data_IF_256844230053
#
_entry.id   IF_256844230053
#
_cell.length_a   1.000
_cell.length_b   1.000
_cell.length_c   1.000
_cell.angle_alpha   90.00
_cell.angle_beta   90.00
_cell.angle_gamma   90.00
#
_symmetry.space_group_name_H-M   'P 1'
#
loop_
_entity.id
_entity.type
_entity.pdbx_description
1 polymer ?
#
# COMPACT_ATOMS: atom_id res chain seq x y z
N UNK A 1 -5.05 3.88 22.96
CA UNK A 1 -5.19 2.66 23.00
C UNK A 1 -6.23 2.71 24.24
N UNK A 2 -7.73 2.75 24.08
CA UNK A 2 -8.44 3.08 25.00
C UNK A 2 -8.85 1.89 26.15
N UNK A 3 -9.42 1.92 27.24
CA UNK A 3 -9.90 0.66 27.77
C UNK A 3 -10.44 -0.71 27.39
N UNK A 4 -11.20 -0.16 26.16
CA UNK A 4 -12.09 -1.13 25.50
C UNK A 4 -10.75 -2.17 24.68
N UNK A 5 -9.79 -1.41 24.34
CA UNK A 5 -8.89 -2.07 23.04
C UNK A 5 -8.15 -3.24 23.78
N UNK A 6 -8.12 -2.71 25.52
CA UNK A 6 -7.21 -3.44 26.60
C UNK A 6 -8.05 -4.67 26.98
N UNK A 7 -9.59 -4.46 27.15
CA UNK A 7 -10.64 -5.14 27.47
C UNK A 7 -10.52 -6.69 26.26
N UNK A 8 -10.35 -6.01 25.35
CA UNK A 8 -10.96 -6.82 24.07
C UNK A 8 -9.30 -7.74 23.50
N UNK A 9 -8.08 -6.97 24.22
CA UNK A 9 -6.78 -8.28 23.71
C UNK A 9 -6.98 -8.44 24.89
N UNK A 10 -6.96 -8.82 26.17
CA UNK A 10 -6.93 -9.37 26.67
C UNK A 10 -8.33 -10.71 26.61
N UNK A 11 -9.77 -10.42 25.99
CA UNK A 11 -10.42 -11.51 25.60
C UNK A 11 -9.72 -12.11 24.73
N UNK A 12 -9.15 -11.83 23.72
CA UNK A 12 -9.10 -12.01 22.20
C UNK A 12 -7.95 -11.44 21.85
N UNK A 13 -6.31 -12.31 22.82
CA UNK A 13 -4.98 -11.77 22.05
C UNK A 13 -4.88 -12.11 21.17
N UNK A 14 -3.93 -10.84 20.63
CA UNK A 14 -3.20 -10.88 19.42
C UNK A 14 -2.41 -12.21 18.94
N UNK A 15 -3.03 -12.53 17.57
CA UNK A 15 -2.22 -13.85 17.04
C UNK A 15 -1.60 -13.32 15.66
N UNK A 16 -0.35 -14.37 16.11
CA UNK A 16 0.60 -13.45 14.59
C UNK A 16 -0.46 -13.98 13.53
N UNK A 17 -0.11 -13.31 12.27
CA UNK A 17 -0.95 -13.68 11.25
C UNK A 17 -0.04 -14.81 10.31
N UNK A 18 0.56 -15.37 10.38
CA UNK A 18 1.31 -15.90 9.83
C UNK A 18 1.66 -17.49 10.20
N UNK A 19 2.02 -17.66 11.90
CA UNK A 19 1.67 -18.93 12.49
C UNK A 19 0.80 -19.21 13.31
N UNK A 20 -0.11 -17.63 13.77
CA UNK A 20 -1.16 -18.03 14.61
C UNK A 20 -0.64 -18.44 16.27
N UNK A 21 0.27 -18.73 16.27
CA UNK A 21 0.99 -18.25 17.89
C UNK A 21 0.62 -16.88 18.60
N UNK A 22 0.08 -16.82 19.60
CA UNK A 22 -0.25 -15.75 20.97
C UNK A 22 1.21 -14.78 20.40
N UNK A 23 0.78 -13.29 20.24
CA UNK A 23 1.32 -12.41 20.26
C UNK A 23 2.00 -12.06 22.07
N UNK A 24 3.02 -11.83 22.50
CA UNK A 24 3.05 -11.04 24.02
C UNK A 24 3.75 -9.67 23.30
N UNK A 25 3.69 -9.07 22.32
CA UNK A 25 4.38 -7.66 22.10
C UNK A 25 3.60 -7.00 21.08
N UNK A 26 3.07 -5.40 20.90
CA UNK A 26 2.83 -4.65 20.31
C UNK A 26 2.91 -5.19 18.90
N UNK A 27 4.44 -5.62 18.45
CA UNK A 27 4.74 -6.17 17.22
C UNK A 27 3.70 -6.98 16.30
N UNK A 28 2.91 -6.90 15.32
CA UNK A 28 1.86 -7.99 14.71
C UNK A 28 1.94 -8.67 14.07
N UNK A 29 3.48 -9.40 14.36
CA UNK A 29 4.33 -10.78 14.32
C UNK A 29 5.08 -11.07 14.74
N UNK A 30 5.51 -12.41 15.44
CA UNK A 30 6.14 -13.41 16.44
C UNK A 30 7.30 -13.28 15.57
N UNK A 31 8.72 -13.29 16.34
CA UNK A 31 10.04 -12.83 15.78
C UNK A 31 10.64 -13.88 15.19
N UNK A 32 9.91 -14.98 15.02
CA UNK A 32 10.46 -16.26 14.18
C UNK A 32 10.26 -16.11 13.05
N UNK A 33 8.84 -15.52 12.88
CA UNK A 33 7.64 -15.53 11.51
C UNK A 33 8.19 -14.16 10.88
N UNK A 34 8.74 -13.08 11.63
CA UNK A 34 9.41 -11.81 11.15
C UNK A 34 10.89 -11.70 10.78
N UNK A 35 11.78 -13.04 10.77
CA UNK A 35 12.98 -13.18 10.55
C UNK A 35 12.74 -14.16 8.83
N UNK A 36 11.21 -14.59 8.38
CA UNK A 36 11.08 -15.06 7.63
C UNK A 36 10.21 -14.12 6.21
N UNK A 37 10.23 -13.71 7.24
CA UNK A 37 9.28 -12.30 6.43
C UNK A 37 10.05 -11.51 4.55
N UNK A 38 9.74 -11.52 3.48
CA UNK A 38 10.55 -11.19 2.24
C UNK A 38 10.29 -9.92 2.40
N UNK A 39 11.36 -8.92 3.02
CA UNK A 39 11.47 -7.38 3.31
C UNK A 39 12.26 -7.39 2.23
N UNK A 40 11.89 -6.11 1.48
CA UNK A 40 13.02 -5.32 0.67
C UNK A 40 13.90 -4.57 1.09
N UNK A 41 15.21 -4.91 0.97
CA UNK A 41 16.39 -4.15 0.78
C UNK A 41 16.43 -2.70 0.44
N UNK A 42 17.12 -1.64 1.14
CA UNK A 42 16.88 -0.71 0.62
C UNK A 42 17.76 -0.22 -0.29
N UNK A 43 19.01 -0.80 -0.10
CA UNK A 43 20.08 -0.20 -1.64
C UNK A 43 19.76 -1.39 -2.51
N UNK A 44 18.71 -2.27 -2.42
CA UNK A 44 18.63 -3.70 -3.58
C UNK A 44 17.20 -2.98 -4.36
N UNK A 45 16.85 -2.09 -4.32
CA UNK A 45 15.39 -1.07 -4.78
C UNK A 45 15.80 -0.18 -5.59
N UNK A 46 14.46 -0.07 -6.81
CA UNK A 46 14.29 1.10 -7.55
C UNK A 46 14.08 2.29 -6.56
N UNK A 47 14.85 3.24 -6.56
CA UNK A 47 14.44 4.76 -5.71
C UNK A 47 13.21 5.11 -6.52
N UNK A 48 12.34 4.84 -6.98
CA UNK A 48 10.93 5.74 -7.64
C UNK A 48 10.00 4.60 -7.17
N UNK A 49 9.83 3.16 -7.55
CA UNK A 49 9.25 2.10 -7.26
C UNK A 49 9.52 1.24 -6.03
N UNK A 50 10.33 1.20 -5.29
CA UNK A 50 10.87 0.01 -4.45
C UNK A 50 10.73 -1.34 -4.86
N UNK A 51 10.89 -1.63 -6.77
CA UNK A 51 10.59 -2.97 -6.82
C UNK A 51 12.26 -3.41 -6.64
N UNK A 52 12.72 -4.36 -6.35
CA UNK A 52 14.09 -4.83 -6.13
C UNK A 52 14.52 -4.99 -7.63
N UNK A 53 15.80 -4.92 -7.99
CA UNK A 53 16.78 -4.57 -8.97
C UNK A 53 17.75 -5.36 -9.09
N UNK A 54 17.58 -6.07 -10.45
CA UNK A 54 18.63 -7.53 -10.89
C UNK A 54 19.71 -6.66 -10.55
N UNK A 55 20.05 -5.44 -11.22
CA UNK A 55 21.28 -4.99 -11.32
C UNK A 55 21.40 -3.80 -10.87
N UNK A 56 22.41 -3.55 -9.38
CA UNK A 56 22.49 -2.76 -8.52
C UNK A 56 23.01 -1.48 -8.94
N UNK A 57 23.96 -1.26 -10.24
CA UNK A 57 24.39 -0.19 -10.95
C UNK A 57 23.59 1.00 -11.58
N UNK A 58 22.55 0.68 -11.69
CA UNK A 58 21.27 1.23 -12.22
C UNK A 58 19.88 1.81 -10.85
N UNK A 59 20.45 2.56 -9.86
CA UNK A 59 19.20 2.83 -9.38
C UNK A 59 17.77 3.12 -9.68
N UNK A 60 17.18 2.84 -10.88
CA UNK A 60 16.35 3.04 -11.17
C UNK A 60 15.95 1.91 -12.35
N UNK A 61 15.00 1.04 -12.03
CA UNK A 61 14.72 -0.24 -12.58
C UNK A 61 14.19 0.57 -14.14
N UNK A 62 13.99 -0.28 -15.45
CA UNK A 62 13.91 0.16 -16.75
C UNK A 62 11.96 0.51 -16.76
N UNK A 63 11.48 0.35 -15.96
CA UNK A 63 10.20 0.21 -16.19
C UNK A 63 9.64 1.81 -15.85
N UNK A 64 10.63 2.19 -14.57
CA UNK A 64 10.47 3.70 -14.36
C UNK A 64 11.33 4.52 -15.03
N UNK A 65 12.78 4.25 -15.86
CA UNK A 65 12.91 4.88 -16.81
C UNK A 65 12.29 5.31 -18.00
N UNK A 66 11.21 4.03 -18.55
CA UNK A 66 10.84 4.12 -19.80
C UNK A 66 9.71 5.05 -19.65
N UNK A 67 8.94 5.56 -18.87
CA UNK A 67 7.94 6.71 -18.62
C UNK A 67 7.70 7.37 -17.53
N UNK A 68 6.87 8.62 -17.61
CA UNK A 68 6.60 9.71 -16.47
C UNK A 68 6.07 9.01 -15.47
N UNK A 69 6.85 9.17 -14.58
CA UNK A 69 5.86 8.82 -12.91
C UNK A 69 5.16 10.08 -12.20
N UNK A 70 4.37 9.69 -11.93
CA UNK A 70 4.06 11.26 -11.47
C UNK A 70 4.05 11.27 -9.68
N UNK A 71 4.84 10.24 -8.88
CA UNK A 71 5.18 10.13 -8.01
C UNK A 71 6.64 10.37 -7.61
N UNK A 72 7.15 10.86 -6.34
CA UNK A 72 8.30 11.06 -5.66
C UNK A 72 9.16 9.44 -5.79
N UNK A 73 8.70 8.72 -4.78
CA UNK A 73 8.93 7.55 -3.97
C UNK A 73 7.93 6.67 -3.68
N UNK A 74 8.03 5.27 -3.64
CA UNK A 74 7.38 4.14 -3.37
C UNK A 74 7.93 3.63 -1.72
N UNK A 75 7.17 3.73 -0.87
CA UNK A 75 7.99 3.24 0.43
C UNK A 75 7.19 1.59 0.28
N UNK A 76 7.49 0.84 0.07
CA UNK A 76 6.86 -0.72 -0.05
C UNK A 76 8.18 -1.64 0.77
N UNK A 77 7.56 -1.81 1.52
CA UNK A 77 8.42 -2.86 3.03
C UNK A 77 8.55 -4.39 2.48
N UNK A 78 7.54 -5.64 1.79
CA UNK A 78 7.04 -6.52 1.46
C UNK A 78 7.12 -7.24 -0.02
N UNK A 79 7.90 -8.38 -0.33
CA UNK A 79 7.83 -8.85 -1.89
C UNK A 79 6.59 -9.59 -1.99
N UNK A 80 5.65 -9.67 -2.63
CA UNK A 80 4.69 -10.49 -3.08
C UNK A 80 4.65 -12.01 -3.02
N UNK A 81 5.67 -12.72 -2.10
CA UNK A 81 6.01 -13.75 -2.15
C UNK A 81 5.65 -14.72 -0.93
N UNK A 82 5.82 -15.41 -0.66
CA UNK A 82 5.49 -16.68 0.89
C UNK A 82 4.62 -16.27 1.67
N UNK A 83 4.72 -16.24 3.04
CA UNK A 83 4.33 -15.68 4.10
C UNK A 83 3.27 -14.33 3.81
N UNK A 84 3.91 -13.80 3.37
CA UNK A 84 3.44 -11.91 2.98
C UNK A 84 2.43 -11.94 1.90
N UNK A 85 2.17 -13.11 0.94
CA UNK A 85 1.52 -13.41 0.40
C UNK A 85 0.31 -13.77 0.69
N UNK A 86 0.29 -15.22 1.98
CA UNK A 86 -0.77 -15.42 2.37
C UNK A 86 -1.52 -14.88 3.33
N UNK A 87 -0.58 -13.72 4.03
CA UNK A 87 -1.08 -12.83 4.75
C UNK A 87 -2.04 -12.01 3.77
N UNK A 88 -2.06 -10.80 2.83
CA UNK A 88 -2.32 -10.43 1.74
C UNK A 88 -3.95 -11.25 1.27
N UNK A 89 -3.96 -12.21 0.93
CA UNK A 89 -4.82 -13.09 0.89
C UNK A 89 -5.93 -13.20 1.68
N UNK A 90 -5.32 -13.52 3.18
CA UNK A 90 -6.13 -13.63 4.06
C UNK A 90 -7.04 -12.41 4.24
N UNK A 91 -5.97 -10.90 3.80
CA UNK A 91 -6.82 -9.44 4.68
C UNK A 91 -7.63 -9.03 3.14
N UNK A 92 -7.56 -9.94 1.95
CA UNK A 92 -8.87 -9.97 1.00
C UNK A 92 -9.85 -10.59 1.28
N UNK A 93 -9.73 -11.71 2.00
CA UNK A 93 -10.66 -13.00 2.32
C UNK A 93 -12.02 -12.39 3.42
N UNK A 94 -10.84 -12.24 4.40
CA UNK A 94 -11.62 -12.66 5.20
C UNK A 94 -11.22 -11.81 6.88
N UNK A 95 -9.81 -11.01 6.72
CA UNK A 95 -9.12 -10.76 8.32
C UNK A 95 -8.74 -9.26 7.84
N UNK A 96 -10.00 -8.67 8.14
CA UNK A 96 -9.78 -6.57 7.68
C UNK A 96 -8.55 -6.64 9.16
N UNK A 97 -8.34 -7.24 9.65
CA UNK A 97 -7.23 -6.64 11.11
C UNK A 97 -6.04 -6.94 10.49
N UNK A 98 -5.85 -7.88 9.39
CA UNK A 98 -4.50 -7.77 8.81
C UNK A 98 -3.54 -6.48 8.22
N UNK A 99 -4.66 -5.76 8.43
CA UNK A 99 -4.47 -4.29 7.86
C UNK A 99 -3.28 -3.10 8.93
N UNK A 100 -3.80 -3.40 9.92
CA UNK A 100 -2.85 -3.15 10.97
C UNK A 100 -1.50 -3.93 10.67
N UNK A 101 -1.16 -5.04 10.44
CA UNK A 101 0.06 -5.31 10.24
C UNK A 101 0.95 -4.74 9.23
N UNK A 102 -0.22 -4.89 8.05
CA UNK A 102 1.02 -3.80 6.48
C UNK A 102 1.39 -2.40 7.12
N UNK A 103 0.18 -2.00 7.94
CA UNK A 103 0.46 -0.38 8.44
C UNK A 103 1.54 -0.43 9.22
N UNK A 104 1.58 -1.19 10.36
CA UNK A 104 3.10 -1.26 11.17
C UNK A 104 4.14 -1.13 9.94
N UNK A 105 4.38 -2.41 9.25
CA UNK A 105 5.92 -1.84 8.54
C UNK A 105 5.96 -1.24 7.43
N UNK A 106 4.08 -0.67 7.00
CA UNK A 106 4.61 0.92 5.78
C UNK A 106 5.00 1.85 7.20
N UNK A 107 4.94 2.12 8.28
CA UNK A 107 5.29 3.00 9.19
C UNK A 107 6.72 3.01 9.57
N UNK A 108 6.99 1.79 9.93
CA UNK A 108 8.38 1.49 9.49
C UNK A 108 9.24 1.52 8.37
N UNK A 109 8.76 1.17 7.76
CA UNK A 109 9.81 1.53 6.45
C UNK A 109 9.81 3.28 5.99
N UNK A 110 8.60 3.61 5.88
CA UNK A 110 9.01 5.65 6.17
C UNK A 110 9.62 5.99 7.07
N UNK A 111 9.41 5.92 8.31
CA UNK A 111 10.12 6.62 9.51
C UNK A 111 11.59 5.97 9.14
N UNK A 112 11.80 4.96 8.44
CA UNK A 112 13.75 4.66 8.55
C UNK A 112 14.43 5.11 7.16
N UNK A 113 13.16 5.28 6.23
CA UNK A 113 13.46 5.85 5.13
C UNK A 113 14.33 6.94 4.46
N UNK A 114 15.61 7.40 3.82
CA UNK A 114 15.79 8.51 3.77
C UNK A 114 14.93 9.31 2.64
N UNK A 115 14.09 8.82 2.20
CA UNK A 115 13.19 9.25 1.67
C UNK A 115 11.87 9.91 2.53
N UNK A 116 11.87 10.03 3.82
CA UNK A 116 11.15 10.38 4.89
C UNK A 116 10.53 11.99 4.71
N UNK A 117 9.38 12.28 4.44
CA UNK A 117 8.84 13.49 4.70
C UNK A 117 7.62 13.56 5.62
N UNK A 118 7.25 14.99 5.81
CA UNK A 118 6.16 15.38 6.48
C UNK A 118 5.04 15.28 5.07
N UNK A 119 4.33 14.11 5.57
CA UNK A 119 2.60 14.34 4.67
C UNK A 119 2.21 15.04 5.58
N UNK A 120 0.89 15.99 4.58
CA UNK A 120 0.04 16.61 5.07
C UNK A 120 -1.43 15.87 5.16
N UNK A 121 -1.55 14.83 3.99
CA UNK A 121 -2.52 14.24 4.62
C UNK A 121 -2.03 12.33 3.70
N UNK A 122 -2.91 11.58 4.01
CA UNK A 122 -2.67 10.34 3.58
C UNK A 122 -4.27 9.82 2.38
N UNK A 123 -4.13 9.14 1.56
CA UNK A 123 -5.09 8.64 0.85
C UNK A 123 -5.23 7.21 0.24
N UNK A 124 -5.75 7.11 -0.14
CA UNK A 124 -6.18 5.66 -0.89
C UNK A 124 -6.86 5.25 -2.12
N UNK A 125 -5.88 4.52 -2.63
CA UNK A 125 -6.56 3.57 -4.21
C UNK A 125 -8.15 2.99 -3.53
N UNK A 126 -8.73 3.51 -4.33
CA UNK A 126 -10.43 3.04 -4.57
C UNK A 126 -10.59 2.01 -5.14
N UNK A 127 -11.45 0.98 -4.88
CA UNK A 127 -11.50 -0.06 -5.09
C UNK A 127 -12.75 -0.36 -6.01
N UNK A 128 -12.88 -1.05 -6.84
CA UNK A 128 -14.63 -1.31 -7.47
C UNK A 128 -15.83 -1.67 -6.14
N UNK A 129 -16.50 -1.19 -6.44
CA UNK A 129 -17.35 -1.09 -5.77
C UNK A 129 -18.33 -2.64 -5.68
N UNK A 130 -18.37 -3.40 -6.97
CA UNK A 130 -18.97 -4.51 -6.36
C UNK A 130 -17.70 -5.49 -5.95
N UNK A 131 -16.38 -5.01 -5.65
CA UNK A 131 -15.31 -5.81 -5.46
C UNK A 131 -15.77 -5.64 -3.38
N UNK A 132 -15.63 -4.24 -3.20
CA UNK A 132 -15.65 -3.84 -2.04
C UNK A 132 -17.31 -4.16 -1.28
N UNK A 133 -18.45 -4.08 -1.96
CA UNK A 133 -19.49 -5.01 -1.34
C UNK A 133 -19.85 -6.47 -1.22
N UNK A 134 -18.48 -6.71 -2.17
CA UNK A 134 -18.34 -8.70 -1.53
C UNK A 134 -17.89 -9.08 -0.96
N UNK A 135 -16.80 -8.25 -0.26
CA UNK A 135 -15.75 -8.05 0.82
C UNK A 135 -15.89 -7.33 1.54
N UNK A 136 -17.30 -6.49 1.89
CA UNK A 136 -17.26 -5.82 2.71
C UNK A 136 -16.31 -4.69 3.10
N UNK A 137 -15.47 -4.06 2.11
CA UNK A 137 -14.23 -3.01 2.83
C UNK A 137 -13.19 -3.03 1.44
N UNK A 138 -12.27 -2.17 1.24
CA UNK A 138 -11.26 -1.80 0.38
C UNK A 138 -9.92 -2.09 1.37
N UNK A 139 -9.12 -2.85 0.59
CA UNK A 139 -7.96 -3.00 1.60
C UNK A 139 -7.16 -2.08 1.91
N UNK A 140 -6.58 -1.24 0.63
CA UNK A 140 -5.47 -0.18 1.00
C UNK A 140 -6.79 1.09 1.49
N UNK A 141 -7.61 1.38 2.04
CA UNK A 141 -7.97 1.89 2.59
C UNK A 141 -8.22 1.55 4.23
N UNK A 142 -8.31 0.23 4.58
CA UNK A 142 -7.86 0.03 5.52
C UNK A 142 -6.65 0.51 6.20
N UNK A 143 -5.68 -0.21 5.49
CA UNK A 143 -4.15 -0.01 5.84
C UNK A 143 -3.69 1.00 6.25
N UNK A 144 -4.26 2.38 4.74
CA UNK A 144 -4.59 3.67 4.60
C UNK A 144 -4.74 4.49 6.25
N UNK A 145 -6.23 4.11 7.01
CA UNK A 145 -6.56 4.28 8.21
C UNK A 145 -5.76 4.22 9.60
N UNK A 146 -5.35 2.62 9.14
CA UNK A 146 -3.98 2.43 10.06
C UNK A 146 -3.19 3.13 10.45
N UNK A 147 -2.15 3.02 9.01
CA UNK A 147 -1.20 3.77 8.88
C UNK A 147 -1.22 5.73 9.10
N UNK A 148 -2.34 5.95 8.97
CA UNK A 148 -2.67 7.57 9.15
C UNK A 148 -2.99 7.49 10.83
N UNK A 149 -3.33 6.83 11.97
CA UNK A 149 -3.19 6.69 12.95
C UNK A 149 -2.15 6.74 14.12
N UNK A 150 -0.74 6.02 12.97
CA UNK A 150 0.55 5.47 13.40
C UNK A 150 1.00 6.89 13.18
N UNK A 151 0.97 7.59 11.74
CA UNK A 151 2.03 8.69 11.39
C UNK A 151 1.04 9.66 11.96
N UNK A 152 -0.24 9.68 12.69
CA UNK A 152 -0.41 11.08 13.06
C UNK A 152 -0.81 11.55 11.93
N UNK A 153 -1.71 11.73 10.59
CA UNK A 153 -1.70 12.08 9.87
C UNK A 153 -3.06 11.98 9.19
N UNK A 154 -3.81 12.86 8.55
CA UNK A 154 -5.34 12.85 8.63
C UNK A 154 -5.11 12.36 6.83
N UNK A 155 -6.17 10.84 7.41
CA UNK A 155 -7.28 9.97 6.14
C UNK A 155 -7.95 10.88 5.49
N UNK A 156 -8.08 11.12 4.07
CA UNK A 156 -9.10 11.64 3.40
C UNK A 156 -8.85 10.94 1.87
N UNK A 157 -10.39 10.93 1.60
CA UNK A 157 -10.45 9.95 -0.10
C UNK A 157 -10.38 11.25 -0.74
N UNK A 158 -9.90 11.18 -1.70
CA UNK A 158 -9.17 11.95 -2.73
C UNK A 158 -9.80 11.47 -4.32
N UNK A 159 -9.99 10.13 -4.47
CA UNK A 159 -10.32 9.67 -5.40
C UNK A 159 -11.84 8.58 -5.26
N UNK A 160 -12.27 8.54 -6.65
CA UNK A 160 -13.04 7.55 -6.98
C UNK A 160 -13.00 7.02 -8.05
N UNK A 161 -13.77 5.58 -7.70
CA UNK A 161 -13.63 4.51 -8.64
C UNK A 161 -15.09 4.10 -9.19
N UNK A 162 -14.94 4.13 -10.65
CA UNK A 162 -16.41 3.54 -11.47
C UNK A 162 -16.31 1.87 -11.32
N UNK A 163 -17.25 1.55 -12.10
CA UNK A 163 -17.30 0.20 -12.42
C UNK A 163 -17.20 -0.45 -13.94
N UNK A 164 -16.90 0.58 -15.14
CA UNK A 164 -16.97 0.43 -15.98
C UNK A 164 -15.57 0.27 -16.66
N UNK A 165 -14.58 -0.67 -15.92
CA UNK A 165 -13.41 -1.37 -16.09
C UNK A 165 -13.62 -2.33 -16.21
N UNK A 166 -12.81 -3.06 -16.83
CA UNK A 166 -12.77 -4.85 -17.06
C UNK A 166 -11.94 -5.44 -16.15
N UNK A 167 -12.14 -6.71 -15.18
CA UNK A 167 -11.66 -6.90 -14.27
C UNK A 167 -9.69 -6.98 -14.28
N UNK A 168 -8.40 -6.18 -13.48
CA UNK A 168 -7.12 -6.08 -13.83
C UNK A 168 -6.80 -7.55 -13.99
N UNK A 169 -7.13 -8.65 -13.18
CA UNK A 169 -6.49 -9.96 -13.66
C UNK A 169 -6.47 -10.89 -14.70
N UNK A 170 -7.97 -10.09 -15.13
CA UNK A 170 -7.51 -10.72 -17.10
C UNK A 170 -6.53 -9.88 -18.40
N UNK A 171 -6.23 -8.84 -17.76
CA UNK A 171 -5.81 -7.71 -18.60
C UNK A 171 -4.34 -7.35 -19.33
N UNK A 172 -3.62 -7.44 -19.61
CA UNK A 172 -2.46 -7.60 -20.46
C UNK A 172 -2.01 -6.01 -19.34
N UNK A 173 -0.32 -5.84 -19.18
CA UNK A 173 0.26 -4.49 -19.03
C UNK A 173 -0.56 -3.37 -19.72
N UNK A 174 -0.57 -3.43 -21.24
CA UNK A 174 -0.83 -2.21 -22.08
C UNK A 174 -2.13 -2.14 -21.54
N UNK A 175 -3.05 -3.20 -21.91
CA UNK A 175 -4.67 -3.01 -21.64
C UNK A 175 -4.92 -2.58 -19.55
N UNK A 176 -4.26 -2.64 -19.06
CA UNK A 176 -4.00 -2.51 -17.57
C UNK A 176 -4.37 -0.81 -18.08
N UNK A 177 -3.30 -0.69 -18.17
CA UNK A 177 -2.56 1.11 -18.59
C UNK A 177 -4.06 1.84 -19.04
N UNK A 178 -4.63 1.66 -20.16
CA UNK A 178 -5.63 2.11 -20.72
C UNK A 178 -7.16 1.87 -19.62
N UNK A 179 -7.40 0.66 -19.20
CA UNK A 179 -8.23 0.45 -18.47
C UNK A 179 -8.55 1.31 -16.78
N UNK A 180 -7.26 2.01 -16.23
CA UNK A 180 -7.10 2.88 -15.27
C UNK A 180 -7.59 4.05 -15.98
N UNK A 181 -7.56 4.44 -16.85
CA UNK A 181 -7.70 5.85 -17.13
C UNK A 181 -9.46 5.97 -16.84
N UNK A 182 -10.30 4.75 -17.44
CA UNK A 182 -11.73 5.05 -17.39
C UNK A 182 -12.28 4.26 -16.05
N UNK A 183 -11.63 4.11 -15.14
CA UNK A 183 -11.96 3.74 -13.73
C UNK A 183 -11.63 4.43 -12.83
N UNK A 184 -10.70 5.40 -12.54
CA UNK A 184 -10.52 6.55 -11.36
C UNK A 184 -10.63 7.91 -11.82
N UNK A 185 -11.09 8.48 -10.82
CA UNK A 185 -11.58 9.70 -11.31
C UNK A 185 -11.05 10.76 -9.89
N UNK A 186 -11.37 12.21 -10.16
CA UNK A 186 -10.60 12.88 -9.23
C UNK A 186 -12.14 13.18 -7.94
N UNK A 187 -12.18 13.53 -6.94
CA UNK A 187 -13.42 14.53 -6.04
C UNK A 187 -12.81 15.74 -6.35
N UNK A 188 -13.79 16.47 -5.88
CA UNK A 188 -14.27 17.73 -6.00
C UNK A 188 -12.82 18.71 -5.10
N UNK A 189 -12.30 18.07 -4.45
CA UNK A 189 -11.65 18.25 -3.31
C UNK A 189 -10.23 19.30 -3.86
N UNK A 190 -9.77 20.21 -3.83
CA UNK A 190 -8.65 20.98 -3.78
C UNK A 190 -7.58 20.28 -3.22
N UNK A 191 -6.53 19.90 -3.67
CA UNK A 191 -5.23 19.44 -2.78
C UNK A 191 -4.00 20.76 -2.42
N UNK A 192 -3.92 20.23 -1.62
CA UNK A 192 -2.33 21.25 -1.71
C UNK A 192 -1.21 20.59 -0.97
N UNK A 193 0.16 20.97 -1.04
CA UNK A 193 0.98 20.46 -0.33
C UNK A 193 1.27 18.86 -0.40
N UNK A 194 1.70 17.95 0.46
CA UNK A 194 2.04 16.52 0.14
C UNK A 194 1.19 15.26 0.37
N UNK A 195 1.16 14.89 -0.13
CA UNK A 195 0.25 13.30 -0.05
C UNK A 195 0.81 11.99 -0.28
N UNK A 196 0.39 11.08 1.01
CA UNK A 196 0.85 9.66 0.71
C UNK A 196 -0.25 9.08 0.11
N UNK A 197 -0.45 8.62 -1.27
CA UNK A 197 -0.95 7.43 -1.36
C UNK A 197 -1.04 6.09 -1.12
N UNK A 198 -2.02 5.30 -0.66
CA UNK A 198 -1.81 3.72 -0.16
C UNK A 198 -2.72 3.47 -1.16
N UNK A 199 -1.55 2.32 -1.02
CA UNK A 199 -2.72 1.11 -2.12
C UNK A 199 -1.79 -0.57 -1.42
N UNK A 200 -2.90 -1.61 -1.79
CA UNK A 200 -2.13 -3.06 -1.36
C UNK A 200 -1.26 -3.65 -1.70
N UNK A 201 -1.13 -3.77 -3.09
CA UNK A 201 -0.18 -4.36 -3.95
C UNK A 201 0.26 -3.70 -4.96
N UNK A 202 1.56 -2.96 -5.30
CA UNK A 202 2.45 -2.79 -6.59
C UNK A 202 2.66 -3.34 -7.29
N UNK A 203 1.96 -3.80 -8.55
CA UNK A 203 2.07 -4.69 -9.37
C UNK A 203 3.45 -4.22 -10.92
N UNK A 204 2.38 -3.58 -11.88
CA UNK A 204 2.96 -2.87 -13.21
C UNK A 204 3.13 -1.11 -12.73
N UNK A 205 2.34 -1.20 -11.28
CA UNK A 205 2.37 0.55 -11.01
C UNK A 205 1.48 1.30 -11.84
N UNK A 206 0.90 0.59 -13.05
CA UNK A 206 -0.26 1.44 -13.95
C UNK A 206 -1.44 2.64 -12.61
N UNK A 207 -2.11 1.75 -11.54
CA UNK A 207 -2.78 2.13 -10.81
C UNK A 207 -2.21 3.44 -10.39
N UNK A 208 -1.57 3.04 -9.31
CA UNK A 208 -0.31 3.87 -8.86
C UNK A 208 0.05 5.11 -9.54
N UNK A 209 0.48 4.83 -10.77
CA UNK A 209 1.10 6.57 -11.41
C UNK A 209 -0.02 6.96 -11.93
N UNK A 210 -1.51 6.41 -12.45
CA UNK A 210 -2.71 6.60 -12.96
C UNK A 210 -2.84 7.80 -12.03
N UNK A 211 -3.35 7.33 -10.73
CA UNK A 211 -4.23 7.80 -9.16
C UNK A 211 -3.21 9.30 -8.65
N UNK A 212 -1.59 8.61 -8.99
CA UNK A 212 -0.68 10.08 -8.76
C UNK A 212 -0.88 10.97 -9.57
N UNK A 213 -1.01 10.82 -10.90
CA UNK A 213 -1.34 11.69 -11.93
C UNK A 213 -2.79 13.11 -11.61
N UNK A 214 -3.71 11.86 -11.11
CA UNK A 214 -4.70 12.78 -11.03
C UNK A 214 -4.80 13.32 -9.53
N UNK A 215 -3.87 12.76 -8.24
CA UNK A 215 -3.90 13.68 -7.27
C UNK A 215 -3.07 14.55 -7.65
N UNK A 216 -2.05 14.83 -8.46
CA UNK A 216 -1.12 16.21 -8.74
C UNK A 216 -2.08 16.86 -9.89
N UNK A 217 -2.94 16.42 -11.07
CA UNK A 217 -4.12 17.15 -11.30
C UNK A 217 -5.11 18.09 -10.23
N UNK A 218 -4.90 17.19 -9.00
CA UNK A 218 -5.94 18.09 -7.91
C UNK A 218 -5.23 19.38 -7.63
N UNK A 219 -4.05 19.34 -7.58
CA UNK A 219 -3.28 20.75 -6.76
C UNK A 219 -2.55 19.96 -5.72
N UNK A 220 -1.73 18.25 -5.33
CA UNK A 220 -0.98 18.57 -4.65
C UNK A 220 0.45 18.51 -5.36
N UNK A 221 1.22 19.33 -4.56
CA UNK A 221 2.17 19.73 -4.91
C UNK A 221 3.52 18.25 -5.02
N UNK A 222 3.49 17.14 -4.26
CA UNK A 222 4.23 16.55 -4.09
C UNK A 222 3.05 15.10 -3.86
N UNK A 223 3.60 13.63 -4.74
CA UNK A 223 3.12 12.23 -4.16
C UNK A 223 3.67 11.34 -4.10
N UNK A 224 3.61 10.59 -2.71
CA UNK A 224 4.27 9.71 -2.45
C UNK A 224 3.52 8.19 -2.56
N UNK A 225 3.87 6.90 -2.63
CA UNK A 225 3.17 5.70 -2.80
C UNK A 225 3.58 5.37 -1.50
N UNK A 226 2.70 4.24 -1.01
CA UNK A 226 2.98 3.30 0.44
C UNK A 226 2.49 1.85 -0.22
N UNK A 227 2.99 1.08 -0.31
CA UNK A 227 2.41 -0.48 -0.54
C UNK A 227 2.51 -1.17 -0.05
N UNK A 228 1.69 -1.86 0.51
CA UNK A 228 2.09 -3.17 1.00
C UNK A 228 2.73 -3.66 0.84
N UNK A 229 2.87 -4.37 -0.61
CA UNK A 229 3.28 -5.65 -0.60
C UNK A 229 3.80 -5.18 -2.57
N UNK A 230 5.22 -5.45 -2.84
CA UNK A 230 5.17 -5.14 -4.22
C UNK A 230 5.55 -6.93 -5.19
N UNK A 231 5.21 -6.47 -6.28
CA UNK A 231 5.41 -7.40 -7.00
C UNK A 231 7.03 -7.78 -7.90
N UNK A 232 8.31 -8.75 -7.45
CA UNK A 232 9.29 -8.56 -8.19
C UNK A 232 9.15 -8.78 -9.59
N UNK A 233 10.10 -8.97 -10.50
CA UNK A 233 10.05 -9.10 -12.18
C UNK A 233 9.79 -10.71 -12.22
N UNK A 234 8.63 -11.37 -13.03
CA UNK A 234 9.05 -12.74 -13.14
C UNK A 234 9.62 -13.08 -14.33
#
# INVERSE_FOLDING_TARGET
MTIIDNILDALFPPKCPVCRKLLETKIPVCPDCMKELPFTAEDEQCRICGRPLEEFSYHICSACRSRKMYFEHSFTPLIYKDSAKDVAIALKTSKPGYARVFAYFLADKILTSPYCTKFDYITFVPQNSLSERNRGYNQARLIAKELSKILKVRCIPTLKRTNHGKPQHTLTAKERRENVKRCYFKTDLKGKGTVLLVDDIYTTGATANYCSRLLKEMGFEKVYLATALIRAYD
#
